data_IF_015343831140
#
_entry.id   IF_015343831140
#
_cell.length_a   1.000
_cell.length_b   1.000
_cell.length_c   1.000
_cell.angle_alpha   90.00
_cell.angle_beta   90.00
_cell.angle_gamma   90.00
#
_symmetry.space_group_name_H-M   'P 1'
#
loop_
_entity.id
_entity.type
_entity.pdbx_description
1 polymer ?
#
# COMPACT_ATOMS: atom_id res chain seq x y z
N UNK A 1 -44.30 -49.79 -8.12
CA UNK A 1 -43.59 -49.05 -6.76
C UNK A 1 -42.11 -49.84 -7.78
N UNK A 2 -41.31 -48.06 -8.04
CA UNK A 2 -40.26 -47.39 -7.21
C UNK A 2 -40.31 -45.59 -7.74
N UNK A 3 -41.36 -44.46 -7.24
CA UNK A 3 -40.67 -43.43 -7.89
C UNK A 3 -39.46 -43.29 -7.59
N UNK A 4 -38.95 -41.92 -8.70
CA UNK A 4 -37.22 -41.61 -8.64
C UNK A 4 -37.87 -40.59 -7.48
N UNK A 5 -36.84 -40.03 -6.55
CA UNK A 5 -36.78 -39.17 -6.29
C UNK A 5 -35.65 -38.32 -5.53
N UNK A 6 -35.16 -37.29 -7.03
CA UNK A 6 -34.17 -36.52 -7.37
C UNK A 6 -34.12 -35.66 -6.25
N UNK A 7 -33.63 -35.87 -5.48
CA UNK A 7 -32.92 -34.82 -4.47
C UNK A 7 -32.10 -33.63 -4.80
N UNK A 8 -32.44 -32.50 -5.55
CA UNK A 8 -31.82 -31.56 -5.72
C UNK A 8 -31.40 -30.70 -4.21
N UNK A 9 -30.22 -31.62 -3.87
CA UNK A 9 -29.45 -30.35 -2.63
C UNK A 9 -28.81 -28.76 -3.22
N UNK A 10 -29.65 -28.14 -2.90
CA UNK A 10 -29.35 -26.61 -3.49
C UNK A 10 -28.27 -26.11 -2.45
N UNK A 11 -27.21 -26.20 -2.66
CA UNK A 11 -25.89 -25.63 -1.90
C UNK A 11 -26.70 -24.33 -1.97
N UNK A 12 -26.67 -23.72 -0.82
CA UNK A 12 -26.43 -22.15 -0.59
C UNK A 12 -25.50 -21.60 -0.38
N UNK A 13 -24.62 -21.08 -1.09
CA UNK A 13 -23.58 -20.31 -1.05
C UNK A 13 -23.68 -19.23 0.02
N UNK A 14 -23.67 -19.26 1.42
CA UNK A 14 -23.89 -17.95 2.43
C UNK A 14 -22.32 -17.25 2.01
N UNK A 15 -22.24 -16.32 0.86
CA UNK A 15 -21.46 -15.70 1.19
C UNK A 15 -21.39 -14.66 2.01
N UNK A 16 -20.38 -15.04 3.17
CA UNK A 16 -20.06 -14.00 4.06
C UNK A 16 -19.60 -12.99 3.26
N UNK A 17 -20.33 -11.31 2.65
CA UNK A 17 -19.69 -10.61 2.60
C UNK A 17 -19.90 -10.03 4.10
N UNK A 18 -18.61 -9.92 4.64
CA UNK A 18 -18.41 -8.97 6.51
C UNK A 18 -18.45 -7.58 5.43
N UNK A 19 -19.10 -6.07 5.53
CA UNK A 19 -19.21 -5.67 4.79
C UNK A 19 -17.58 -4.64 4.98
N UNK A 20 -17.37 -4.41 3.75
CA UNK A 20 -16.35 -3.84 3.30
C UNK A 20 -16.39 -2.11 3.68
N UNK A 21 -15.18 -1.85 5.12
CA UNK A 21 -15.43 -0.15 5.02
C UNK A 21 -14.85 0.56 3.42
N UNK A 22 -15.50 1.64 2.41
CA UNK A 22 -14.89 1.95 1.60
C UNK A 22 -14.01 2.90 2.29
N UNK A 23 -12.72 2.32 1.39
CA UNK A 23 -11.63 3.56 1.36
C UNK A 23 -11.97 4.98 1.27
N UNK A 24 -11.71 5.58 2.21
CA UNK A 24 -11.59 7.22 1.00
C UNK A 24 -11.10 7.27 -0.45
N UNK A 25 -12.37 8.17 -0.94
CA UNK A 25 -11.76 8.31 -2.46
C UNK A 25 -10.83 8.91 -2.68
N UNK A 26 -9.78 9.68 -2.24
CA UNK A 26 -8.41 10.14 -1.93
C UNK A 26 -7.82 8.91 -2.51
N UNK A 27 -7.71 7.71 -2.14
CA UNK A 27 -7.08 6.04 -1.98
C UNK A 27 -7.34 5.94 -3.18
N UNK A 28 -8.15 5.80 -4.02
CA UNK A 28 -8.09 5.59 -5.75
C UNK A 28 -7.38 6.45 -6.38
N UNK A 29 -6.54 7.26 -6.10
CA UNK A 29 -5.40 8.28 -6.63
C UNK A 29 -4.82 7.20 -7.65
N UNK A 30 -4.48 7.74 -9.15
CA UNK A 30 -3.30 7.24 -9.72
C UNK A 30 -1.98 7.29 -9.36
N UNK A 31 -1.03 6.96 -9.81
CA UNK A 31 0.21 6.89 -9.22
C UNK A 31 1.20 7.88 -9.40
N UNK A 32 0.15 8.90 -10.33
CA UNK A 32 1.12 10.39 -10.72
C UNK A 32 0.79 11.05 -9.61
N UNK A 33 -0.54 10.99 -9.09
CA UNK A 33 -0.61 11.51 -7.74
C UNK A 33 -0.30 11.60 -6.88
N UNK A 34 -0.39 10.07 -6.05
CA UNK A 34 0.50 9.80 -5.17
C UNK A 34 2.04 10.28 -5.33
N UNK A 35 2.86 9.74 -6.51
CA UNK A 35 3.85 10.05 -6.61
C UNK A 35 4.28 11.79 -6.45
N UNK A 36 3.23 12.51 -7.39
CA UNK A 36 3.28 14.13 -6.45
C UNK A 36 3.23 14.45 -5.14
N UNK A 37 2.31 13.90 -4.12
CA UNK A 37 2.15 14.08 -2.96
C UNK A 37 3.57 13.44 -2.59
N UNK A 38 4.17 12.16 -2.78
CA UNK A 38 5.53 12.04 -2.15
C UNK A 38 6.23 12.99 -2.06
N UNK A 39 6.26 13.88 -2.93
CA UNK A 39 7.56 15.30 -3.60
C UNK A 39 7.72 16.03 -2.02
N UNK A 40 6.60 16.15 -1.31
CA UNK A 40 6.82 16.25 0.21
C UNK A 40 7.82 15.81 0.99
N UNK A 41 7.80 14.54 0.88
CA UNK A 41 8.98 13.64 1.74
C UNK A 41 10.09 14.67 1.74
N UNK A 42 10.52 14.63 3.42
CA UNK A 42 10.47 13.87 4.08
C UNK A 42 9.00 14.76 5.19
N UNK A 43 8.98 15.93 4.72
CA UNK A 43 7.34 16.52 5.05
C UNK A 43 6.28 15.83 4.94
N UNK A 44 5.17 16.28 5.67
CA UNK A 44 3.62 15.61 5.45
C UNK A 44 3.37 15.35 4.14
N UNK A 45 3.03 13.88 3.64
CA UNK A 45 2.58 13.61 2.60
C UNK A 45 0.73 13.49 2.92
N UNK A 46 0.30 13.92 2.03
CA UNK A 46 -0.96 14.03 2.55
C UNK A 46 -1.89 14.08 0.75
N UNK A 47 -2.74 12.92 0.63
CA UNK A 47 -3.66 12.96 -0.63
C UNK A 47 -5.43 14.55 -0.16
N UNK A 48 -6.12 14.22 -1.43
CA UNK A 48 -6.99 15.09 -1.51
C UNK A 48 -7.29 14.61 0.23
N UNK A 49 -7.81 15.67 0.63
CA UNK A 49 -8.68 15.67 1.96
C UNK A 49 -8.38 15.44 3.35
N UNK A 50 -6.39 16.01 3.25
CA UNK A 50 -6.16 15.31 4.49
C UNK A 50 -5.24 13.82 4.72
N UNK A 51 -6.01 13.03 3.54
CA UNK A 51 -5.69 11.66 4.37
C UNK A 51 -3.90 11.19 3.98
N UNK A 52 -3.61 10.54 4.80
CA UNK A 52 -2.06 10.02 4.56
C UNK A 52 -2.07 8.90 3.83
N UNK A 53 -1.26 8.46 3.57
CA UNK A 53 -0.88 7.22 2.61
C UNK A 53 -1.34 6.06 3.50
N UNK A 54 -0.88 5.89 4.49
CA UNK A 54 -1.22 4.98 5.47
C UNK A 54 -2.48 4.46 5.23
N UNK A 55 -3.52 5.14 5.86
CA UNK A 55 -4.71 5.28 5.98
C UNK A 55 -5.51 4.65 4.53
N UNK A 56 -4.92 4.83 3.41
CA UNK A 56 -5.30 3.51 2.62
C UNK A 56 -5.35 2.43 2.68
N UNK A 57 -4.29 1.88 3.59
CA UNK A 57 -4.04 0.52 3.62
C UNK A 57 -4.50 -0.15 5.39
N UNK A 58 -5.72 0.89 5.93
CA UNK A 58 -6.57 0.66 6.94
C UNK A 58 -6.85 -0.78 6.87
N UNK A 59 -6.93 -1.45 8.52
CA UNK A 59 -7.27 -3.20 8.54
C UNK A 59 -8.81 -3.37 7.84
N UNK A 60 -9.52 -2.06 8.42
CA UNK A 60 -11.34 -2.18 8.18
C UNK A 60 -11.19 -2.56 6.06
N UNK A 61 -10.20 -2.01 5.30
CA UNK A 61 -10.34 -2.46 3.85
C UNK A 61 -10.19 -4.10 3.69
N UNK A 62 -10.73 -4.34 2.44
CA UNK A 62 -10.95 -5.70 2.18
C UNK A 62 -10.04 -5.82 1.36
N UNK A 63 -9.30 -7.27 1.33
CA UNK A 63 -8.45 -7.71 0.65
C UNK A 63 -8.23 -7.07 -0.84
N UNK A 64 -9.29 -6.99 -1.59
CA UNK A 64 -9.25 -6.25 -3.24
C UNK A 64 -9.16 -4.93 -3.02
N UNK A 65 -9.10 -4.11 -2.35
CA UNK A 65 -9.07 -2.92 -1.84
C UNK A 65 -7.39 -2.44 -2.20
N UNK A 66 -6.75 -3.45 -0.79
CA UNK A 66 -5.22 -3.68 -0.50
C UNK A 66 -4.54 -3.75 -1.62
N UNK A 67 -4.87 -4.93 -2.91
CA UNK A 67 -4.59 -5.24 -3.98
C UNK A 67 -4.14 -3.99 -4.86
N UNK A 68 -5.71 -3.03 -4.99
CA UNK A 68 -5.51 -2.39 -5.86
C UNK A 68 -4.62 -0.95 -5.79
N UNK A 69 -5.03 -0.37 -4.10
CA UNK A 69 -3.64 0.66 -3.45
C UNK A 69 -2.27 -0.20 -3.28
N UNK A 70 -1.88 -0.94 -3.59
CA UNK A 70 -1.06 -1.92 -3.17
C UNK A 70 -0.41 -1.73 -4.39
N UNK A 71 -1.08 -1.93 -5.07
CA UNK A 71 -0.26 -2.32 -6.89
C UNK A 71 -0.06 -0.72 -7.59
N UNK A 72 -0.87 0.49 -7.41
CA UNK A 72 -0.33 2.09 -7.30
C UNK A 72 0.61 2.21 -6.48
N UNK A 73 0.92 1.43 -5.29
CA UNK A 73 2.07 2.17 -4.43
C UNK A 73 3.38 1.36 -5.01
N UNK A 74 3.34 0.02 -5.29
CA UNK A 74 4.54 -0.69 -5.68
C UNK A 74 4.52 0.04 -7.27
N UNK A 75 3.76 0.79 -8.00
CA UNK A 75 4.34 0.92 -9.74
C UNK A 75 5.24 2.51 -9.16
N UNK A 76 4.76 3.41 -8.21
CA UNK A 76 5.48 4.14 -7.88
C UNK A 76 6.53 3.82 -7.48
N UNK A 77 6.92 3.16 -6.24
CA UNK A 77 8.07 2.22 -5.81
C UNK A 77 8.90 1.98 -6.77
N UNK A 78 8.38 1.23 -7.65
CA UNK A 78 9.63 0.70 -8.78
C UNK A 78 10.19 2.44 -9.64
N UNK A 79 9.24 3.47 -10.05
CA UNK A 79 9.50 4.79 -10.71
C UNK A 79 11.05 4.92 -9.89
N UNK A 80 10.53 5.29 -8.06
CA UNK A 80 11.30 6.51 -6.93
C UNK A 80 12.63 5.29 -7.09
N UNK A 81 12.24 3.91 -7.07
CA UNK A 81 13.87 2.50 -6.90
C UNK A 81 14.80 3.26 -7.94
N UNK A 82 14.21 3.35 -9.25
CA UNK A 82 14.71 3.51 -10.49
C UNK A 82 15.74 4.52 -10.64
N UNK A 83 15.17 5.81 -9.96
CA UNK A 83 15.89 7.02 -9.71
C UNK A 83 17.24 6.88 -8.34
N UNK A 84 16.82 6.66 -7.68
CA UNK A 84 17.31 6.72 -6.08
C UNK A 84 18.41 5.42 -6.25
N UNK A 85 18.67 4.46 -6.75
CA UNK A 85 19.72 3.50 -7.53
C UNK A 85 20.87 4.31 -8.34
N UNK A 86 20.47 5.73 -8.48
CA UNK A 86 21.25 6.22 -9.88
C UNK A 86 22.05 7.53 -8.60
N UNK A 87 21.59 7.71 -7.85
CA UNK A 87 22.39 8.58 -6.05
C UNK A 87 21.94 8.35 -4.97
N UNK A 88 22.94 8.30 -4.16
CA UNK A 88 22.46 8.52 -2.44
C UNK A 88 21.65 9.79 -2.18
N UNK A 89 22.23 10.78 -2.83
CA UNK A 89 21.35 12.33 -2.23
C UNK A 89 20.26 12.52 -2.79
N UNK A 90 19.72 11.57 -3.87
CA UNK A 90 18.48 11.78 -4.78
C UNK A 90 17.36 11.87 -3.50
N UNK A 91 16.37 12.64 -4.26
CA UNK A 91 15.25 13.21 -2.88
C UNK A 91 13.97 11.94 -3.39
N UNK A 92 14.62 11.10 -4.25
CA UNK A 92 13.66 10.28 -4.29
C UNK A 92 13.80 9.00 -3.48
N UNK A 93 15.14 8.86 -3.10
CA UNK A 93 15.71 8.06 -1.73
C UNK A 93 14.57 7.96 -0.33
N UNK A 94 14.63 9.69 -0.28
CA UNK A 94 13.67 10.01 0.57
C UNK A 94 12.48 9.74 0.90
N UNK A 95 11.50 9.88 -0.89
CA UNK A 95 10.61 9.21 -0.87
C UNK A 95 9.82 8.14 -1.24
N UNK A 96 10.91 7.22 -1.75
CA UNK A 96 10.55 5.85 -1.53
C UNK A 96 10.67 5.39 -0.35
N UNK A 97 11.70 5.30 0.99
CA UNK A 97 11.71 5.32 1.81
C UNK A 97 10.22 5.45 3.06
N UNK A 98 9.79 7.08 2.63
CA UNK A 98 8.73 7.60 3.17
C UNK A 98 7.56 6.39 2.44
N UNK A 99 7.50 6.34 1.14
CA UNK A 99 6.32 5.20 0.81
C UNK A 99 6.25 3.96 2.01
N UNK A 100 7.31 3.22 2.02
CA UNK A 100 7.82 1.94 2.79
C UNK A 100 7.51 2.34 4.22
N UNK A 101 7.94 3.09 4.92
CA UNK A 101 7.46 3.83 6.46
C UNK A 101 5.94 3.78 6.36
N UNK A 102 5.18 4.60 5.26
CA UNK A 102 3.34 4.71 5.27
C UNK A 102 2.72 3.07 5.26
N UNK A 103 3.24 2.36 4.51
CA UNK A 103 3.17 1.22 4.29
C UNK A 103 3.13 -0.15 5.51
N UNK A 104 4.35 -0.12 6.23
CA UNK A 104 4.29 -0.79 7.30
C UNK A 104 3.37 -0.30 8.23
N UNK A 105 3.32 1.50 8.55
CA UNK A 105 2.35 1.80 9.59
C UNK A 105 1.04 1.30 8.97
N UNK A 106 0.80 1.39 7.66
CA UNK A 106 -0.77 0.75 7.48
C UNK A 106 -1.04 -0.86 7.51
N UNK A 107 0.13 -1.11 7.68
CA UNK A 107 0.50 -2.60 7.24
C UNK A 107 0.00 -3.27 8.95
N UNK A 108 0.56 -2.27 9.90
CA UNK A 108 0.86 -2.77 11.10
C UNK A 108 -0.13 -3.95 11.91
N UNK A 109 0.04 -5.08 12.10
CA UNK A 109 -0.66 -6.62 12.96
C UNK A 109 -2.02 -7.09 11.59
N UNK A 110 -1.66 -6.39 10.55
CA UNK A 110 -2.22 -7.43 10.04
C UNK A 110 -1.26 -8.42 9.06
N UNK A 111 -2.34 -9.10 8.33
CA UNK A 111 -1.32 -10.62 7.58
C UNK A 111 -1.87 -10.84 6.05
N UNK A 112 -1.03 -11.83 5.43
CA UNK A 112 -1.70 -12.00 4.16
C UNK A 112 -1.24 -11.36 3.35
N UNK A 113 -2.08 -10.19 2.71
CA UNK A 113 -1.61 -9.34 1.38
C UNK A 113 -1.25 -8.48 1.70
N UNK A 114 -1.17 -7.69 2.96
CA UNK A 114 -0.32 -6.58 3.84
C UNK A 114 1.39 -7.07 3.40
N UNK A 115 1.60 -8.63 3.82
CA UNK A 115 2.62 -9.07 4.07
C UNK A 115 3.50 -9.16 2.36
N UNK A 116 2.75 -9.49 1.81
CA UNK A 116 2.79 -9.37 0.11
C UNK A 116 3.44 -8.33 -0.40
N UNK A 117 2.94 -7.20 0.16
CA UNK A 117 2.62 -5.30 -0.55
C UNK A 117 4.34 -4.86 0.55
N UNK A 118 4.23 -5.11 1.78
CA UNK A 118 5.39 -4.80 2.29
C UNK A 118 6.38 -5.30 1.92
N UNK A 119 6.96 -6.82 1.54
CA UNK A 119 7.47 -7.66 0.77
C UNK A 119 7.97 -7.23 0.17
N UNK A 120 7.31 -6.59 -1.22
CA UNK A 120 6.89 -6.36 -2.62
C UNK A 120 8.11 -4.96 -2.43
N UNK A 121 7.58 -3.73 -1.68
CA UNK A 121 8.04 -2.89 -1.35
C UNK A 121 9.57 -2.53 -1.19
N UNK A 122 9.79 -3.85 -0.12
CA UNK A 122 11.62 -4.16 -0.06
C UNK A 122 11.89 -4.63 -0.77
N UNK A 123 12.26 -5.02 -1.78
CA UNK A 123 12.83 -5.69 -2.79
C UNK A 123 12.84 -4.68 -3.98
N UNK A 124 11.64 -3.30 -4.03
CA UNK A 124 12.20 -2.40 -4.88
C UNK A 124 13.46 -1.30 -4.24
N UNK A 125 13.81 -1.46 -2.62
CA UNK A 125 15.16 -1.08 -1.81
C UNK A 125 16.64 -1.62 -2.30
N UNK A 126 16.22 -2.76 -3.22
CA UNK A 126 17.51 -2.77 -3.92
C UNK A 126 18.20 -2.12 -4.46
N UNK A 127 19.51 -2.09 -4.35
CA UNK A 127 20.59 -1.11 -4.83
C UNK A 127 20.43 0.52 -4.16
N UNK A 128 18.90 0.41 -3.41
CA UNK A 128 18.97 1.77 -2.78
C UNK A 128 20.02 1.77 -2.34
N UNK A 129 20.57 3.31 -1.21
CA UNK A 129 21.30 4.18 -0.30
C UNK A 129 20.66 3.79 0.74
N UNK A 130 20.13 2.67 1.17
CA UNK A 130 19.44 2.51 2.33
C UNK A 130 20.09 2.60 3.84
N UNK A 131 21.77 3.04 4.00
CA UNK A 131 22.43 3.73 5.15
C UNK A 131 22.71 5.38 5.14
N UNK A 132 21.83 5.82 3.86
CA UNK A 132 22.34 7.60 3.72
C UNK A 132 20.99 8.15 4.63
N UNK A 133 21.32 9.18 5.22
CA UNK A 133 20.39 9.98 6.02
C UNK A 133 19.26 9.90 5.49
N UNK A 134 19.17 10.74 4.37
CA UNK A 134 17.43 10.86 3.41
C UNK A 134 17.04 9.65 3.36
N UNK A 135 17.34 8.63 3.27
CA UNK A 135 16.89 7.05 3.45
C UNK A 135 16.09 6.84 5.30
N UNK A 136 17.06 7.40 5.94
CA UNK A 136 16.27 7.03 6.92
C UNK A 136 15.01 8.41 7.85
N UNK A 137 15.19 9.45 7.11
CA UNK A 137 14.32 10.38 7.39
C UNK A 137 13.06 10.32 6.93
N UNK A 138 13.59 9.71 5.80
CA UNK A 138 12.02 9.46 4.96
C UNK A 138 11.43 8.04 5.46
N UNK A 139 12.02 7.07 5.92
CA UNK A 139 11.60 6.08 6.76
C UNK A 139 10.77 6.11 7.32
N UNK A 140 11.48 7.11 8.76
CA UNK A 140 10.50 7.56 9.86
C UNK A 140 9.66 8.65 9.63
N UNK A 141 9.91 9.23 8.75
CA UNK A 141 8.78 10.71 8.67
C UNK A 141 7.63 9.74 8.46
N UNK A 142 7.43 8.50 6.73
CA UNK A 142 6.38 7.62 6.80
C UNK A 142 5.77 6.75 7.57
N UNK A 143 6.36 6.04 8.48
CA UNK A 143 6.20 5.37 9.86
C UNK A 143 5.95 6.19 11.30
N UNK A 144 5.63 7.62 11.23
CA UNK A 144 4.94 8.28 11.93
C UNK A 144 3.89 9.32 11.32
N UNK A 145 3.64 9.98 10.56
CA UNK A 145 3.02 10.82 9.76
C UNK A 145 2.77 10.14 8.28
N UNK A 146 3.09 9.51 7.80
CA UNK A 146 2.58 8.82 6.44
C UNK A 146 1.08 8.16 6.14
#
# INVERSE_FOLDING_TARGET
MVRAVSLLTTLALTGCARGDAELPTACLADAGVIRSALAAAPGPVRLEGGVPLSACLDRTAGPAEVQNVGAVYLEVATDLASVGRRGSDAPEVAQLAYLVGAVERGADGSGGVYDELERRLQLELSGVARGSQLYKEGLEAGRTGG
#
